data_IF_771417167367
#
_entry.id   IF_771417167367
#
_cell.length_a   1.000
_cell.length_b   1.000
_cell.length_c   1.000
_cell.angle_alpha   90.00
_cell.angle_beta   90.00
_cell.angle_gamma   90.00
#
_symmetry.space_group_name_H-M   'P 1'
#
loop_
_entity.id
_entity.type
_entity.pdbx_description
1 polymer ?
#
# COMPACT_ATOMS: atom_id res chain seq x y z
N UNK A 1 2.28 14.14 47.18
CA UNK A 1 3.06 13.11 46.12
C UNK A 1 1.86 11.92 45.89
N UNK A 2 1.96 11.45 44.75
CA UNK A 2 1.07 10.26 44.56
C UNK A 2 1.03 9.21 44.65
N UNK A 3 0.75 8.05 45.18
CA UNK A 3 1.16 6.86 45.59
C UNK A 3 1.24 6.26 44.59
N UNK A 4 0.25 5.70 43.30
CA UNK A 4 0.14 5.50 42.41
C UNK A 4 -0.28 6.19 41.23
N UNK A 5 -0.57 5.80 40.28
CA UNK A 5 -1.40 6.26 39.13
C UNK A 5 -2.34 5.54 37.91
N UNK A 6 -3.48 5.40 37.89
CA UNK A 6 -3.65 4.85 37.67
C UNK A 6 -4.50 5.44 35.79
N UNK A 7 -4.25 4.35 34.76
CA UNK A 7 -4.51 4.30 33.14
C UNK A 7 -5.45 4.06 32.70
N UNK A 8 -6.65 5.03 32.82
CA UNK A 8 -7.98 4.90 32.15
C UNK A 8 -7.94 4.87 31.02
N UNK A 9 -8.86 3.35 30.09
CA UNK A 9 -8.82 3.74 28.32
C UNK A 9 -10.05 3.58 28.20
N UNK A 10 -10.94 4.51 27.82
CA UNK A 10 -12.63 4.62 27.33
C UNK A 10 -12.45 3.87 25.78
N UNK A 11 -13.81 3.25 26.20
CA UNK A 11 -14.11 2.06 24.95
C UNK A 11 -14.41 3.23 23.54
N UNK A 12 -14.07 2.91 22.81
CA UNK A 12 -14.79 3.83 21.87
C UNK A 12 -13.50 5.37 21.72
N UNK A 13 -12.24 5.63 22.03
CA UNK A 13 -11.21 6.39 21.91
C UNK A 13 -10.29 5.76 21.10
N UNK A 14 -9.54 6.96 20.78
CA UNK A 14 -7.72 6.08 20.32
C UNK A 14 -7.35 5.31 21.28
N UNK A 15 -6.36 4.21 20.77
CA UNK A 15 -5.52 4.00 21.91
C UNK A 15 -4.81 4.69 22.65
N UNK A 16 -3.86 5.67 22.16
CA UNK A 16 -3.09 6.72 22.92
C UNK A 16 -3.62 7.54 23.81
N UNK A 17 -4.90 7.36 23.87
CA UNK A 17 -5.65 8.56 24.73
C UNK A 17 -5.94 7.77 26.16
N UNK A 18 -5.69 7.08 26.60
CA UNK A 18 -5.72 6.90 28.04
C UNK A 18 -5.48 8.04 28.22
N UNK A 19 -6.05 7.99 29.62
CA UNK A 19 -5.95 9.31 30.95
C UNK A 19 -5.46 8.50 32.07
N UNK A 20 -4.26 9.47 32.22
CA UNK A 20 -3.87 9.23 33.98
C UNK A 20 -4.70 10.05 34.98
N UNK A 21 -4.12 8.92 35.71
CA UNK A 21 -5.11 9.77 36.95
C UNK A 21 -4.44 9.24 38.41
N UNK A 22 -4.15 10.70 38.99
CA UNK A 22 -2.68 10.21 39.94
C UNK A 22 -3.66 10.18 41.34
N UNK A 23 -3.30 9.34 42.23
CA UNK A 23 -4.36 8.80 43.09
C UNK A 23 -2.81 9.09 44.72
N UNK A 24 -3.47 9.45 45.40
CA UNK A 24 -2.75 10.42 46.69
C UNK A 24 -3.54 9.53 47.82
N UNK A 25 -2.44 9.54 48.84
CA UNK A 25 -3.32 9.15 50.45
C UNK A 25 -4.71 9.83 50.78
N UNK A 26 -4.50 11.15 50.38
CA UNK A 26 -5.66 11.68 50.11
C UNK A 26 -6.18 12.49 48.32
N UNK A 27 -7.21 12.17 48.30
CA UNK A 27 -7.55 12.34 46.43
C UNK A 27 -8.88 13.61 47.18
N UNK A 28 -8.79 14.12 45.82
CA UNK A 28 -9.97 15.39 45.88
C UNK A 28 -10.98 14.54 44.63
N UNK A 29 -12.16 14.35 44.91
CA UNK A 29 -13.10 13.75 44.08
C UNK A 29 -14.27 14.72 44.13
N UNK A 30 -14.28 15.42 42.66
CA UNK A 30 -15.37 16.46 42.89
C UNK A 30 -15.87 17.35 44.14
N UNK A 31 -14.54 17.94 44.83
CA UNK A 31 -14.90 18.78 45.91
C UNK A 31 -14.36 18.14 46.98
N UNK A 32 -14.52 17.50 47.81
CA UNK A 32 -14.11 16.58 48.82
C UNK A 32 -12.93 15.69 48.78
N UNK A 33 -11.93 16.15 50.28
CA UNK A 33 -11.10 15.21 50.21
C UNK A 33 -11.59 13.30 50.90
N UNK A 34 -10.81 12.45 49.52
CA UNK A 34 -11.07 10.75 49.53
C UNK A 34 -10.14 10.56 50.32
N UNK A 35 -9.71 9.70 51.48
CA UNK A 35 -8.76 8.90 51.65
C UNK A 35 -8.29 7.83 51.03
N UNK A 36 -7.46 6.95 50.61
CA UNK A 36 -7.03 5.77 50.06
C UNK A 36 -8.06 4.61 50.19
N UNK A 37 -8.09 4.92 52.11
CA UNK A 37 -9.38 3.77 53.00
C UNK A 37 -10.31 3.78 52.13
N UNK A 38 -11.37 5.18 51.85
CA UNK A 38 -12.54 4.99 51.43
C UNK A 38 -13.00 5.29 49.75
N UNK A 39 -11.51 5.32 48.98
CA UNK A 39 -11.82 5.32 47.74
C UNK A 39 -12.94 3.81 47.33
N UNK A 40 -13.55 4.37 46.58
CA UNK A 40 -14.30 3.41 45.72
C UNK A 40 -14.29 3.73 44.15
N UNK A 41 -15.14 2.71 43.37
CA UNK A 41 -15.34 2.53 41.64
C UNK A 41 -16.41 4.13 41.16
N UNK A 42 -17.12 4.46 42.32
CA UNK A 42 -17.85 5.67 41.80
C UNK A 42 -17.17 6.95 42.06
N UNK A 43 -16.17 7.06 43.04
CA UNK A 43 -14.82 7.97 43.11
C UNK A 43 -13.82 7.75 41.73
N UNK A 44 -13.43 6.54 41.63
CA UNK A 44 -12.82 6.54 40.14
C UNK A 44 -13.73 6.80 38.99
N UNK A 45 -14.99 6.77 39.40
CA UNK A 45 -15.94 6.70 38.20
C UNK A 45 -15.79 8.41 37.33
N UNK A 46 -16.02 9.45 38.90
CA UNK A 46 -16.08 10.64 38.89
C UNK A 46 -14.34 11.05 38.46
N UNK A 47 -13.39 10.65 38.98
CA UNK A 47 -12.11 11.16 38.57
C UNK A 47 -12.01 10.89 36.79
N UNK A 48 -12.27 9.94 36.18
CA UNK A 48 -12.28 9.59 35.08
C UNK A 48 -13.37 10.78 33.98
N UNK A 49 -14.37 10.96 34.53
CA UNK A 49 -15.30 12.15 34.07
C UNK A 49 -15.46 13.23 34.94
N UNK A 50 -15.09 14.29 35.27
CA UNK A 50 -15.34 15.24 36.50
C UNK A 50 -16.22 15.97 35.52
N UNK A 51 -17.21 16.46 36.82
CA UNK A 51 -18.16 17.34 36.44
C UNK A 51 -19.23 16.90 35.28
N UNK A 52 -19.38 15.45 35.28
CA UNK A 52 -20.48 14.69 34.74
C UNK A 52 -21.23 13.86 35.21
N UNK A 53 -23.07 14.79 35.34
CA UNK A 53 -23.87 14.05 36.21
C UNK A 53 -24.17 11.93 35.76
N UNK A 54 -23.25 12.05 34.43
CA UNK A 54 -23.48 10.49 34.10
C UNK A 54 -21.90 9.76 34.21
N UNK A 55 -21.40 10.19 35.03
CA UNK A 55 -20.27 9.40 35.54
C UNK A 55 -20.35 8.48 36.10
N UNK A 56 -21.32 8.04 37.00
CA UNK A 56 -21.87 6.72 37.55
C UNK A 56 -22.21 5.85 36.80
N UNK A 57 -22.89 6.01 35.60
CA UNK A 57 -23.36 5.31 34.39
C UNK A 57 -22.02 5.02 33.51
N UNK A 58 -20.69 5.28 33.79
CA UNK A 58 -19.71 4.08 33.25
C UNK A 58 -19.68 2.93 33.88
N UNK A 59 -20.00 1.91 32.68
CA UNK A 59 -19.69 0.33 33.18
C UNK A 59 -17.81 0.14 33.19
N UNK A 60 -17.16 -0.19 34.49
CA UNK A 60 -15.77 -0.69 34.37
C UNK A 60 -16.14 -1.77 33.76
N UNK A 61 -15.23 -2.06 32.61
CA UNK A 61 -14.94 -3.27 32.26
C UNK A 61 -14.09 -4.65 32.53
N UNK A 62 -12.64 -3.40 33.00
CA UNK A 62 -11.38 -4.53 33.10
C UNK A 62 -10.60 -3.64 34.44
N UNK A 63 -10.53 -3.79 35.61
CA UNK A 63 -9.47 -3.24 35.94
C UNK A 63 -8.23 -4.74 36.51
N UNK A 64 -7.03 -4.22 36.28
CA UNK A 64 -5.79 -4.66 36.31
C UNK A 64 -4.51 -3.67 37.28
N UNK A 65 -4.30 -4.58 38.11
CA UNK A 65 -3.39 -3.78 38.97
C UNK A 65 -2.01 -4.79 38.65
N UNK A 66 -0.59 -4.16 38.03
CA UNK A 66 0.38 -4.81 38.09
C UNK A 66 1.37 -5.39 39.11
N UNK A 67 1.18 -4.09 40.23
CA UNK A 67 2.11 -3.86 41.42
C UNK A 67 2.31 -5.30 42.28
N UNK A 68 3.87 -5.68 42.36
CA UNK A 68 4.51 -6.80 42.95
C UNK A 68 4.40 -6.52 44.26
N UNK A 69 4.11 -5.26 44.76
CA UNK A 69 3.92 -4.60 46.06
C UNK A 69 3.08 -5.07 47.02
N UNK A 70 2.87 -5.36 48.00
CA UNK A 70 1.73 -6.02 49.05
C UNK A 70 0.70 -4.49 49.43
N UNK A 71 0.20 -3.56 48.82
CA UNK A 71 -0.84 -2.66 49.13
C UNK A 71 -1.88 -2.87 49.55
N UNK A 72 -2.57 -3.68 50.23
CA UNK A 72 -3.79 -4.69 51.12
C UNK A 72 -5.28 -3.75 50.42
N UNK A 73 -4.88 -2.64 50.72
CA UNK A 73 -6.11 -1.84 50.21
C UNK A 73 -7.04 -2.11 48.79
N UNK A 74 -5.76 -1.89 47.95
CA UNK A 74 -5.89 -1.92 46.74
C UNK A 74 -6.14 -3.53 46.20
N UNK A 75 -5.53 -4.49 46.99
CA UNK A 75 -5.74 -5.96 47.10
C UNK A 75 -7.34 -6.27 47.13
N UNK A 76 -8.10 -5.48 48.25
CA UNK A 76 -9.57 -5.40 48.62
C UNK A 76 -10.31 -4.84 47.44
N UNK A 77 -9.90 -3.54 46.93
CA UNK A 77 -10.72 -3.33 46.04
C UNK A 77 -10.69 -3.84 44.40
N UNK A 78 -9.87 -4.55 44.22
CA UNK A 78 -9.92 -5.31 43.16
C UNK A 78 -10.47 -6.52 43.39
N UNK A 79 -10.72 -7.33 44.63
CA UNK A 79 -11.37 -8.38 44.66
C UNK A 79 -12.64 -7.64 44.75
N UNK A 80 -13.60 -6.67 46.19
CA UNK A 80 -14.45 -5.59 45.76
C UNK A 80 -15.28 -5.75 43.69
N UNK A 81 -14.23 -5.64 42.79
CA UNK A 81 -14.59 -5.37 41.42
C UNK A 81 -15.24 -6.97 41.55
N UNK A 82 -14.64 -8.36 41.50
CA UNK A 82 -14.82 -9.12 40.96
C UNK A 82 -15.76 -9.67 41.83
N UNK A 83 -16.06 -9.65 42.99
CA UNK A 83 -17.57 -9.88 44.01
C UNK A 83 -18.48 -9.10 43.67
N UNK A 84 -18.56 -7.83 43.22
CA UNK A 84 -19.72 -7.10 42.96
C UNK A 84 -20.62 -7.33 41.33
N UNK A 85 -20.04 -8.06 40.58
CA UNK A 85 -20.37 -8.69 38.91
C UNK A 85 -21.21 -9.66 40.15
N UNK A 86 -22.50 -9.77 39.99
CA UNK A 86 -23.77 -9.93 40.04
C UNK A 86 -24.19 -10.82 38.81
N UNK A 87 -24.16 -11.85 38.71
CA UNK A 87 -24.34 -12.80 38.00
C UNK A 87 -25.59 -12.43 36.93
N UNK A 88 -25.78 -11.68 36.51
CA UNK A 88 -26.99 -11.33 35.84
C UNK A 88 -26.45 -10.26 34.52
N UNK A 89 -26.58 -10.85 32.99
CA UNK A 89 -26.92 -10.90 32.38
C UNK A 89 -26.06 -11.99 31.30
N UNK A 90 -27.15 -13.34 31.27
CA UNK A 90 -26.50 -13.72 30.23
C UNK A 90 -25.82 -14.04 29.03
N UNK A 91 -24.15 -15.01 29.35
CA UNK A 91 -23.75 -14.83 28.41
C UNK A 91 -24.14 -15.56 27.51
N UNK A 92 -24.06 -15.13 25.69
CA UNK A 92 -24.60 -16.13 24.70
C UNK A 92 -23.46 -16.96 24.20
N UNK A 93 -23.34 -17.91 23.41
CA UNK A 93 -22.35 -18.57 23.40
C UNK A 93 -20.89 -17.91 22.35
N UNK A 94 -21.65 -16.94 22.20
CA UNK A 94 -20.62 -16.02 21.01
C UNK A 94 -19.61 -14.85 21.58
N UNK A 95 -20.09 -14.84 22.95
CA UNK A 95 -19.58 -13.77 23.55
C UNK A 95 -17.59 -14.16 23.84
N UNK A 96 -16.96 -14.17 23.19
CA UNK A 96 -15.30 -13.88 23.19
C UNK A 96 -15.04 -12.95 23.99
N UNK A 97 -15.21 -13.08 25.78
CA UNK A 97 -14.55 -12.26 26.55
C UNK A 97 -13.36 -11.61 26.10
N UNK A 98 -13.64 -9.97 25.88
CA UNK A 98 -12.51 -9.77 25.56
C UNK A 98 -11.39 -9.60 26.73
N UNK A 99 -10.05 -10.30 26.50
CA UNK A 99 -9.20 -10.94 27.35
C UNK A 99 -8.55 -9.81 27.51
N UNK A 100 -8.42 -9.13 26.26
CA UNK A 100 -7.34 -8.27 26.28
C UNK A 100 -7.51 -6.78 25.57
N UNK A 101 -7.10 -5.76 26.30
CA UNK A 101 -6.91 -4.62 25.65
C UNK A 101 -6.77 -4.76 24.15
N UNK A 102 -6.65 -3.55 23.87
CA UNK A 102 -6.86 -3.26 22.48
C UNK A 102 -5.75 -3.75 21.93
N UNK A 103 -5.08 -3.82 20.77
CA UNK A 103 -3.90 -4.65 20.29
C UNK A 103 -3.08 -3.67 19.99
N UNK A 104 -2.06 -2.86 20.57
CA UNK A 104 -1.21 -2.13 20.60
C UNK A 104 -1.41 -1.03 22.27
N UNK A 105 -2.24 -1.72 22.91
CA UNK A 105 -1.96 -1.27 24.13
C UNK A 105 -0.69 -1.55 25.01
N UNK A 106 0.42 -0.75 24.86
CA UNK A 106 1.43 -0.44 26.01
C UNK A 106 0.59 -0.53 27.63
N UNK A 107 1.43 -1.72 28.24
CA UNK A 107 1.27 -1.89 29.40
C UNK A 107 2.69 -1.66 30.06
N UNK A 108 2.06 -0.46 30.92
CA UNK A 108 3.48 -0.03 31.75
C UNK A 108 2.93 -0.91 33.28
N UNK A 109 4.23 -1.21 33.72
CA UNK A 109 4.48 -2.39 34.37
C UNK A 109 4.15 -1.51 35.68
N UNK A 110 4.50 -0.49 36.37
CA UNK A 110 4.07 0.37 37.37
C UNK A 110 2.94 0.91 37.44
N UNK A 111 1.70 0.62 37.04
CA UNK A 111 0.51 1.96 36.82
C UNK A 111 -0.69 0.55 36.68
N UNK A 112 -1.62 0.82 37.36
CA UNK A 112 -3.16 0.29 37.38
C UNK A 112 -3.78 0.75 35.96
N UNK A 113 -4.28 -0.33 35.11
CA UNK A 113 -4.62 0.05 33.86
C UNK A 113 -6.36 -0.01 34.02
N UNK A 114 -7.38 0.22 33.46
CA UNK A 114 -8.90 0.34 33.95
C UNK A 114 -9.48 0.74 32.21
N UNK A 115 -10.56 -0.63 32.24
CA UNK A 115 -11.04 0.14 30.85
C UNK A 115 -12.79 0.06 31.34
N UNK A 116 -12.90 1.38 30.26
CA UNK A 116 -14.46 1.90 30.87
C UNK A 116 -15.27 1.89 29.72
N UNK A 117 -16.83 1.52 29.91
CA UNK A 117 -17.69 1.52 28.74
C UNK A 117 -18.48 3.03 28.98
N UNK A 118 -18.36 3.73 28.21
CA UNK A 118 -19.43 4.67 28.34
C UNK A 118 -21.00 4.13 28.07
N UNK A 119 -22.00 5.20 28.91
CA UNK A 119 -23.25 4.79 28.44
C UNK A 119 -23.72 4.68 27.01
N UNK A 120 -25.14 4.02 26.43
CA UNK A 120 -25.53 4.29 24.95
C UNK A 120 -25.71 5.67 24.87
N UNK A 121 -26.06 6.48 24.02
CA UNK A 121 -26.03 7.69 23.52
C UNK A 121 -28.27 7.56 23.68
N UNK A 122 -28.69 8.57 24.27
CA UNK A 122 -29.71 8.51 24.08
C UNK A 122 -31.02 9.13 23.45
N UNK A 123 -31.12 7.49 22.58
CA UNK A 123 -32.53 8.10 21.77
C UNK A 123 -33.67 8.06 22.15
N UNK A 124 -34.61 9.06 22.18
CA UNK A 124 -35.87 9.47 22.59
C UNK A 124 -36.70 8.15 21.64
N UNK A 125 -37.19 7.25 21.43
CA UNK A 125 -38.46 6.94 20.69
C UNK A 125 -38.97 5.24 21.40
N UNK A 126 -40.21 5.58 21.99
CA UNK A 126 -40.92 5.02 22.54
C UNK A 126 -40.93 3.54 22.57
N UNK A 127 -40.88 2.50 23.50
CA UNK A 127 -40.84 0.75 23.68
C UNK A 127 -42.08 0.27 23.39
N UNK A 128 -41.75 0.04 22.05
CA UNK A 128 -42.62 -0.94 22.04
C UNK A 128 -42.87 -1.89 20.27
N UNK A 129 -41.75 -2.32 19.88
CA UNK A 129 -41.69 -3.03 18.53
C UNK A 129 -39.91 -3.03 18.02
N UNK A 130 -39.55 -1.98 18.15
CA UNK A 130 -37.84 -1.98 17.99
C UNK A 130 -36.48 -3.43 18.45
N UNK A 131 -36.79 -4.09 19.17
CA UNK A 131 -36.13 -5.16 18.95
C UNK A 131 -35.73 -6.19 17.84
N UNK A 132 -36.81 -6.26 16.82
CA UNK A 132 -36.66 -7.10 15.81
C UNK A 132 -35.71 -6.17 14.93
N UNK A 133 -36.15 -4.93 14.65
CA UNK A 133 -35.77 -4.27 13.34
C UNK A 133 -34.37 -3.63 14.26
N UNK A 134 -34.36 -3.36 15.44
CA UNK A 134 -32.96 -2.61 15.74
C UNK A 134 -31.86 -3.78 15.76
N UNK A 135 -32.03 -4.70 15.78
CA UNK A 135 -30.95 -6.00 15.97
C UNK A 135 -30.87 -6.40 14.32
N UNK A 136 -31.91 -6.51 13.30
CA UNK A 136 -31.38 -6.49 11.87
C UNK A 136 -31.25 -5.11 11.08
N UNK A 137 -30.96 -3.99 11.90
CA UNK A 137 -30.53 -2.30 11.52
C UNK A 137 -29.39 -2.59 11.93
N UNK A 138 -28.81 -3.40 13.12
CA UNK A 138 -27.55 -3.32 13.87
C UNK A 138 -26.39 -4.70 13.13
N UNK A 139 -27.11 -5.47 12.80
CA UNK A 139 -26.67 -6.59 11.79
C UNK A 139 -26.36 -5.81 10.46
N UNK A 140 -27.14 -5.26 10.02
CA UNK A 140 -27.48 -4.32 8.33
C UNK A 140 -26.08 -3.62 8.39
N UNK A 141 -26.19 -2.62 9.52
CA UNK A 141 -24.45 -1.74 9.69
C UNK A 141 -23.72 -1.78 9.79
N UNK A 142 -23.04 -3.72 10.10
CA UNK A 142 -21.90 -4.49 11.06
C UNK A 142 -21.60 -4.66 9.42
N UNK A 143 -23.23 -5.64 8.77
CA UNK A 143 -23.00 -5.86 7.25
C UNK A 143 -22.21 -5.57 6.39
N UNK A 144 -22.83 -3.53 6.69
CA UNK A 144 -22.53 -2.81 5.78
C UNK A 144 -20.95 -2.07 6.16
N UNK A 145 -20.41 -2.54 7.18
CA UNK A 145 -19.27 -1.79 7.45
C UNK A 145 -17.96 -3.22 7.14
N UNK A 146 -18.33 -4.52 6.85
CA UNK A 146 -17.75 -5.37 6.31
C UNK A 146 -17.75 -5.57 4.43
N UNK A 147 -18.89 -5.40 3.62
CA UNK A 147 -18.78 -5.20 2.55
C UNK A 147 -18.13 -3.72 2.22
N UNK A 148 -17.68 -4.41 1.09
CA UNK A 148 -16.55 -3.31 0.08
C UNK A 148 -17.51 -2.54 -0.36
N UNK A 149 -16.54 -1.15 -0.14
CA UNK A 149 -18.20 -0.29 -1.25
C UNK A 149 -18.31 -0.06 -2.41
N UNK A 150 -19.92 -0.06 -2.68
CA UNK A 150 -20.66 -0.97 -4.10
C UNK A 150 -19.40 -0.13 -5.26
N UNK A 151 -18.97 1.30 -4.94
CA UNK A 151 -18.25 2.05 -5.78
C UNK A 151 -16.72 1.39 -6.17
N UNK A 152 -16.25 0.52 -5.41
CA UNK A 152 -14.97 -0.18 -5.44
C UNK A 152 -15.28 -1.33 -5.97
N UNK A 153 -16.24 -2.67 -5.33
CA UNK A 153 -16.43 -3.53 -6.79
C UNK A 153 -17.02 -3.08 -7.94
N UNK A 154 -17.90 -2.35 -8.73
CA UNK A 154 -18.26 -1.73 -9.49
C UNK A 154 -16.97 -1.31 -10.39
N UNK A 155 -16.16 -0.45 -9.72
CA UNK A 155 -14.53 -0.17 -10.26
C UNK A 155 -13.80 -1.39 -11.16
N UNK A 156 -13.58 -2.37 -9.72
CA UNK A 156 -13.18 -3.80 -9.91
C UNK A 156 -13.60 -4.51 -11.39
N UNK A 157 -15.02 -4.77 -11.22
CA UNK A 157 -15.40 -5.60 -12.34
C UNK A 157 -15.38 -4.96 -13.69
N UNK A 158 -15.63 -3.70 -13.80
CA UNK A 158 -15.65 -2.66 -14.94
C UNK A 158 -14.20 -2.77 -15.50
N UNK A 159 -13.72 -2.85 -14.44
CA UNK A 159 -11.56 -2.66 -15.11
C UNK A 159 -10.98 -4.35 -15.43
N UNK A 160 -12.07 -4.96 -15.07
CA UNK A 160 -11.47 -6.53 -15.26
C UNK A 160 -12.46 -6.93 -16.24
N UNK A 161 -13.49 -6.06 -16.70
CA UNK A 161 -14.53 -6.45 -17.82
C UNK A 161 -13.73 -5.80 -18.85
N UNK A 162 -13.29 -4.67 -18.94
CA UNK A 162 -12.57 -4.16 -20.05
C UNK A 162 -11.35 -4.80 -20.06
N UNK A 163 -10.35 -5.67 -19.36
CA UNK A 163 -9.28 -6.23 -19.76
C UNK A 163 -9.73 -7.64 -20.29
N UNK A 164 -10.83 -8.21 -19.85
CA UNK A 164 -11.36 -9.53 -20.42
C UNK A 164 -11.63 -9.36 -22.01
N UNK A 165 -11.56 -8.33 -22.21
CA UNK A 165 -11.70 -7.65 -23.72
C UNK A 165 -10.79 -7.50 -24.95
N UNK A 166 -9.48 -7.60 -24.09
CA UNK A 166 -8.33 -7.33 -24.75
C UNK A 166 -8.11 -8.52 -25.82
N UNK A 167 -6.76 -9.29 -26.70
CA UNK A 167 -6.50 -9.83 -27.36
C UNK A 167 -6.12 -10.89 -25.80
N UNK A 168 -6.22 -12.34 -26.53
CA UNK A 168 -5.33 -13.13 -26.00
C UNK A 168 -4.17 -13.40 -26.32
N UNK A 169 -3.62 -12.91 -27.57
CA UNK A 169 -2.46 -12.88 -28.57
C UNK A 169 -1.67 -12.46 -27.78
N UNK A 170 -0.14 -13.40 -27.60
CA UNK A 170 1.13 -12.46 -26.95
C UNK A 170 1.76 -11.23 -28.43
N UNK A 171 1.59 -11.74 -29.65
CA UNK A 171 2.13 -11.47 -30.48
C UNK A 171 1.82 -10.29 -30.99
N UNK A 172 0.34 -9.88 -30.34
CA UNK A 172 -0.35 -8.54 -30.91
C UNK A 172 0.11 -7.26 -29.93
N UNK A 173 0.80 -8.05 -28.69
CA UNK A 173 1.60 -6.58 -27.98
C UNK A 173 3.14 -6.98 -28.50
N UNK A 174 3.72 -7.65 -29.52
CA UNK A 174 5.13 -7.55 -29.54
C UNK A 174 4.87 -7.13 -30.95
N UNK A 175 4.00 -6.79 -31.68
CA UNK A 175 4.02 -6.40 -32.89
C UNK A 175 4.01 -4.86 -32.93
N UNK A 176 5.33 -3.69 -33.07
CA UNK A 176 5.34 -2.66 -33.03
C UNK A 176 4.71 -1.87 -34.32
N UNK A 177 4.12 -2.46 -35.42
CA UNK A 177 2.38 -1.53 -35.91
C UNK A 177 1.50 -1.77 -35.07
N UNK A 178 0.96 -2.25 -34.18
CA UNK A 178 0.10 -2.33 -33.25
C UNK A 178 0.29 -0.97 -32.16
N UNK A 179 -0.87 0.33 -32.06
CA UNK A 179 -0.95 0.90 -31.10
C UNK A 179 -2.38 0.66 -30.03
N UNK A 180 -2.28 -0.02 -29.02
CA UNK A 180 -3.28 -0.57 -28.29
C UNK A 180 -3.68 0.62 -27.28
N UNK A 181 -5.11 0.98 -27.26
CA UNK A 181 -5.71 1.71 -26.09
C UNK A 181 -5.95 0.59 -24.91
N UNK A 182 -4.84 0.59 -23.91
CA UNK A 182 -4.95 -0.83 -22.82
C UNK A 182 -5.88 0.30 -21.12
N UNK A 183 -6.61 -0.76 -20.55
CA UNK A 183 -6.90 -0.23 -19.62
C UNK A 183 -5.54 -0.19 -18.36
N UNK A 184 -5.74 0.37 -17.87
CA UNK A 184 -4.10 0.70 -16.54
C UNK A 184 -5.08 -0.35 -15.44
N UNK A 185 -4.06 -0.95 -15.20
CA UNK A 185 -4.58 -2.15 -14.20
C UNK A 185 -4.23 -2.32 -13.24
N UNK A 186 -5.05 -1.20 -12.55
CA UNK A 186 -4.95 -0.74 -10.64
C UNK A 186 -5.79 0.19 -10.53
N UNK A 187 -6.37 0.05 -9.30
CA UNK A 187 -7.72 0.54 -8.58
C UNK A 187 -7.26 1.71 -7.91
N UNK A 188 -6.37 2.14 -7.60
CA UNK A 188 -5.83 2.85 -6.47
C UNK A 188 -5.88 4.59 -7.58
N UNK A 189 -6.60 5.56 -6.72
CA UNK A 189 -6.47 6.82 -7.00
C UNK A 189 -5.14 7.57 -7.32
N UNK A 190 -3.88 7.46 -7.05
CA UNK A 190 -2.73 7.86 -6.95
C UNK A 190 -2.18 7.01 -7.70
N UNK A 191 -1.98 7.39 -9.28
CA UNK A 191 -1.95 6.98 -10.46
C UNK A 191 0.05 7.43 -11.06
N UNK A 192 0.48 7.07 -11.57
CA UNK A 192 2.15 7.55 -12.13
C UNK A 192 1.81 8.43 -13.04
N UNK A 193 1.16 9.18 -13.12
CA UNK A 193 0.83 10.07 -14.47
C UNK A 193 2.53 10.93 -14.87
N UNK A 194 3.21 11.12 -14.33
CA UNK A 194 4.86 11.51 -14.55
C UNK A 194 4.88 11.02 -15.92
N UNK A 195 4.79 9.16 -15.67
CA UNK A 195 4.90 8.49 -16.62
C UNK A 195 4.15 7.69 -17.64
N UNK A 196 2.97 7.75 -16.99
CA UNK A 196 1.85 7.44 -18.55
C UNK A 196 0.75 8.41 -18.93
N UNK A 197 0.45 8.46 -20.01
CA UNK A 197 -0.44 9.29 -20.12
C UNK A 197 -1.95 9.15 -20.49
N UNK A 198 -2.22 8.62 -18.75
CA UNK A 198 -4.13 8.29 -18.76
C UNK A 198 -4.80 8.97 -18.99
N UNK A 199 -5.86 8.52 -19.76
CA UNK A 199 -6.81 8.96 -20.91
C UNK A 199 -8.13 8.10 -20.18
N UNK A 200 -9.45 9.05 -19.65
CA UNK A 200 -10.17 7.70 -19.12
C UNK A 200 -10.19 6.28 -19.52
N UNK A 201 -9.16 5.96 -18.58
CA UNK A 201 -8.38 5.08 -17.27
C UNK A 201 -7.75 4.04 -18.43
N UNK A 202 -7.72 3.99 -19.11
CA UNK A 202 -6.96 3.45 -20.56
C UNK A 202 -5.00 4.38 -20.70
N UNK A 203 -4.19 3.10 -20.87
CA UNK A 203 -2.75 3.95 -21.51
C UNK A 203 -2.16 3.34 -22.59
N UNK A 204 -1.72 4.10 -23.30
CA UNK A 204 -1.55 4.12 -25.00
C UNK A 204 0.14 2.94 -24.70
N UNK A 205 0.03 1.75 -25.66
CA UNK A 205 0.88 0.97 -26.06
C UNK A 205 0.83 0.80 -27.44
N UNK A 206 2.22 1.59 -27.96
CA UNK A 206 2.99 0.61 -28.78
C UNK A 206 3.74 -1.03 -28.43
N UNK A 207 3.20 -1.65 -29.96
CA UNK A 207 3.53 -3.14 -29.40
C UNK A 207 5.61 -3.00 -29.28
N UNK A 208 6.05 -3.77 -29.13
CA UNK A 208 7.92 -3.70 -28.25
C UNK A 208 8.06 -5.52 -28.30
N UNK A 209 9.04 -5.72 -29.17
CA UNK A 209 9.56 -7.13 -29.35
C UNK A 209 10.39 -7.37 -27.70
N UNK A 210 10.86 -6.38 -27.06
CA UNK A 210 10.93 -6.99 -25.73
C UNK A 210 9.71 -7.60 -25.26
N UNK A 211 8.46 -7.06 -25.07
CA UNK A 211 7.22 -7.97 -24.50
C UNK A 211 7.65 -9.65 -24.13
N UNK A 212 7.89 -10.26 -25.47
CA UNK A 212 8.12 -11.46 -25.65
C UNK A 212 8.96 -11.73 -24.87
N UNK A 213 10.21 -11.26 -25.06
CA UNK A 213 11.07 -11.78 -24.01
C UNK A 213 10.74 -11.82 -22.80
N UNK A 214 10.21 -10.63 -22.05
CA UNK A 214 9.88 -10.37 -21.01
C UNK A 214 8.54 -11.67 -20.45
N UNK A 215 7.67 -11.71 -21.24
CA UNK A 215 6.39 -12.67 -21.29
C UNK A 215 7.16 -14.26 -21.14
N UNK A 216 8.15 -14.36 -22.03
CA UNK A 216 8.51 -16.07 -22.23
C UNK A 216 9.38 -15.99 -20.69
N UNK A 217 10.23 -15.12 -20.47
CA UNK A 217 11.11 -15.20 -18.79
C UNK A 217 9.92 -15.82 -17.89
N UNK A 218 8.43 -15.06 -17.66
CA UNK A 218 8.03 -14.92 -16.59
C UNK A 218 7.24 -16.31 -16.71
N UNK A 219 6.89 -16.66 -18.23
CA UNK A 219 6.33 -18.32 -18.55
C UNK A 219 7.12 -19.52 -17.80
N UNK A 220 8.63 -18.88 -17.71
CA UNK A 220 9.53 -20.26 -17.47
C UNK A 220 9.22 -20.33 -16.06
N UNK A 221 8.58 -19.32 -15.22
CA UNK A 221 8.48 -19.86 -13.62
C UNK A 221 7.89 -21.58 -13.39
N UNK A 222 8.54 -21.54 -12.40
CA UNK A 222 7.91 -22.75 -11.49
C UNK A 222 7.82 -22.95 -9.93
N UNK A 223 6.67 -23.22 -9.74
CA UNK A 223 6.29 -23.11 -8.04
C UNK A 223 7.40 -23.92 -7.85
N UNK A 224 7.92 -23.90 -6.53
CA UNK A 224 9.20 -25.09 -5.95
C UNK A 224 9.99 -25.65 -6.17
N UNK A 225 10.20 -25.81 -7.92
CA UNK A 225 11.09 -26.27 -8.58
C UNK A 225 11.68 -25.50 -9.71
N UNK A 226 11.48 -24.46 -9.43
CA UNK A 226 12.43 -23.15 -10.40
C UNK A 226 13.11 -21.93 -10.09
N UNK A 227 12.58 -20.75 -10.78
CA UNK A 227 12.66 -19.40 -10.51
C UNK A 227 11.26 -19.26 -10.38
N UNK A 228 11.51 -18.51 -9.40
CA UNK A 228 10.28 -17.85 -9.11
C UNK A 228 10.18 -15.79 -8.94
N UNK A 229 11.32 -15.50 -8.89
CA UNK A 229 11.48 -13.73 -9.50
C UNK A 229 12.41 -13.51 -10.36
N UNK A 230 11.82 -12.25 -10.91
CA UNK A 230 12.57 -12.19 -12.30
C UNK A 230 12.84 -10.11 -11.49
N UNK A 231 13.68 -9.96 -12.20
CA UNK A 231 14.17 -8.56 -11.96
C UNK A 231 14.32 -8.02 -13.15
N UNK A 232 13.41 -6.79 -13.99
CA UNK A 232 13.89 -5.92 -14.73
C UNK A 232 14.89 -4.84 -14.67
N UNK A 233 15.49 -4.58 -15.65
CA UNK A 233 16.03 -3.10 -15.29
C UNK A 233 16.62 -2.80 -16.81
N UNK A 234 16.92 -1.59 -16.46
CA UNK A 234 17.18 -0.69 -18.18
C UNK A 234 17.15 0.50 -18.13
N UNK A 235 17.40 1.38 -19.15
CA UNK A 235 17.60 2.62 -19.23
C UNK A 235 16.39 3.13 -18.65
N UNK A 236 16.22 4.96 -18.14
CA UNK A 236 15.29 5.20 -18.07
C UNK A 236 14.71 5.55 -19.53
N UNK A 237 13.11 5.76 -19.34
CA UNK A 237 12.73 6.19 -21.29
C UNK A 237 12.18 5.07 -21.97
N UNK A 238 13.09 3.60 -21.42
CA UNK A 238 12.65 2.50 -22.53
C UNK A 238 11.35 2.42 -22.55
N UNK A 239 10.37 2.76 -21.55
CA UNK A 239 8.85 2.31 -21.92
C UNK A 239 9.06 0.95 -20.58
N UNK A 240 9.78 0.58 -19.95
CA UNK A 240 9.39 -1.05 -18.82
C UNK A 240 8.13 -0.36 -17.90
N UNK A 241 7.83 0.23 -17.59
CA UNK A 241 7.01 0.27 -16.79
C UNK A 241 5.43 -0.21 -17.98
N UNK A 242 5.24 0.54 -19.40
CA UNK A 242 4.48 0.18 -20.23
C UNK A 242 4.66 -1.32 -20.80
N UNK A 243 5.34 -1.91 -20.74
CA UNK A 243 6.23 -3.52 -20.86
C UNK A 243 4.92 -4.10 -19.48
N UNK A 244 5.93 -3.52 -18.34
CA UNK A 244 4.98 -4.15 -17.62
C UNK A 244 3.52 -4.00 -16.88
N UNK A 245 2.81 -3.09 -17.42
CA UNK A 245 1.50 -2.79 -17.42
C UNK A 245 1.00 -3.71 -18.33
N UNK A 246 1.25 -3.67 -19.64
CA UNK A 246 1.02 -4.48 -20.54
C UNK A 246 1.24 -6.05 -20.03
N UNK A 247 2.08 -6.56 -19.40
CA UNK A 247 2.16 -8.18 -19.16
C UNK A 247 0.89 -8.38 -18.19
N UNK A 248 0.85 -7.28 -17.20
CA UNK A 248 -0.02 -7.30 -16.22
C UNK A 248 -1.22 -7.67 -16.68
N UNK A 249 -1.57 -6.78 -17.67
CA UNK A 249 -2.99 -6.71 -18.29
C UNK A 249 -3.15 -8.35 -19.41
N UNK A 250 -1.95 -8.78 -20.00
CA UNK A 250 -2.04 -10.19 -20.36
C UNK A 250 -2.81 -10.82 -19.53
N UNK A 251 -1.74 -10.84 -18.39
CA UNK A 251 -1.65 -12.02 -17.40
C UNK A 251 -3.44 -12.40 -16.30
N UNK A 252 -3.71 -11.00 -16.41
CA UNK A 252 -5.65 -10.80 -16.09
C UNK A 252 -6.12 -11.55 -17.04
N UNK A 253 -5.97 -11.14 -18.31
CA UNK A 253 -7.06 -11.61 -19.08
C UNK A 253 -6.66 -12.79 -19.80
N UNK A 254 -5.13 -13.66 -19.16
CA UNK A 254 -4.92 -14.91 -19.26
C UNK A 254 -5.68 -15.72 -17.64
N UNK A 255 -6.20 -15.23 -17.22
CA UNK A 255 -7.15 -15.89 -15.71
C UNK A 255 -5.68 -15.93 -14.67
N UNK A 256 -5.05 -15.52 -14.96
CA UNK A 256 -3.33 -15.40 -13.60
C UNK A 256 -3.82 -14.51 -12.68
N UNK A 257 -3.75 -14.31 -11.34
CA UNK A 257 -4.09 -13.68 -10.19
C UNK A 257 -2.86 -12.89 -10.12
N UNK A 258 -2.86 -11.45 -10.35
CA UNK A 258 -2.02 -10.15 -10.12
C UNK A 258 -2.05 -9.31 -9.43
N UNK A 259 -1.08 -9.16 -8.12
CA UNK A 259 -1.00 -7.72 -7.91
C UNK A 259 -0.07 -7.00 -8.19
N UNK A 260 -0.71 -5.97 -9.07
CA UNK A 260 0.36 -4.86 -9.70
C UNK A 260 0.10 -3.41 -8.49
N UNK A 261 1.88 -3.14 -8.13
CA UNK A 261 1.98 -2.18 -8.04
C UNK A 261 2.91 -1.01 -8.67
N UNK A 262 2.03 -0.34 -9.40
CA UNK A 262 3.05 0.24 -10.44
C UNK A 262 3.87 1.51 -9.78
N UNK A 263 3.55 1.86 -8.88
CA UNK A 263 4.52 3.20 -7.95
C UNK A 263 4.86 2.84 -6.94
N UNK A 264 6.06 2.41 -7.01
CA UNK A 264 6.59 1.98 -4.83
C UNK A 264 6.88 3.59 -4.27
N UNK A 265 6.86 4.94 -4.43
CA UNK A 265 6.86 6.15 -4.51
C UNK A 265 5.36 6.14 -3.11
N UNK A 266 4.21 5.83 -4.03
CA UNK A 266 2.85 6.27 -3.40
C UNK A 266 2.74 4.44 -2.41
N UNK A 267 3.25 3.80 -2.75
CA UNK A 267 3.49 2.50 -1.88
C UNK A 267 3.50 2.75 -0.51
N UNK A 268 4.97 3.43 -0.78
CA UNK A 268 5.79 3.56 0.77
C UNK A 268 4.65 5.07 1.66
N UNK A 269 3.88 5.73 1.17
CA UNK A 269 3.22 6.92 1.14
C UNK A 269 2.01 6.20 2.23
N UNK A 270 1.73 5.38 1.53
CA UNK A 270 0.06 4.84 2.30
C UNK A 270 -0.12 3.19 1.80
N UNK A 271 0.74 2.28 2.18
CA UNK A 271 0.87 1.16 1.76
C UNK A 271 -0.35 0.03 2.17
N UNK A 272 -1.35 0.48 3.04
CA UNK A 272 -2.48 -0.70 3.28
C UNK A 272 -3.16 -0.39 2.18
N UNK A 273 -3.44 0.95 1.57
CA UNK A 273 -4.39 1.08 1.17
C UNK A 273 -4.14 1.22 -0.66
N UNK A 274 -2.68 1.19 -0.86
CA UNK A 274 -2.24 1.23 -2.37
C UNK A 274 -2.27 -0.50 -2.72
N UNK A 275 -1.97 -1.44 -1.39
CA UNK A 275 -1.80 -2.87 -1.75
C UNK A 275 -3.31 -3.31 -1.80
N UNK A 276 -4.05 -2.90 -0.84
CA UNK A 276 -5.46 -3.24 -1.07
C UNK A 276 -5.76 -3.12 -2.47
N UNK A 277 -5.77 -1.61 -3.26
CA UNK A 277 -6.17 -1.09 -4.38
C UNK A 277 -5.61 -2.13 -5.40
N UNK A 278 -4.60 -2.64 -5.37
CA UNK A 278 -3.77 -4.03 -6.25
C UNK A 278 -4.99 -5.58 -6.49
N UNK A 279 -4.42 -5.66 -4.68
CA UNK A 279 -5.24 -6.86 -4.05
C UNK A 279 -7.69 -7.00 -4.76
N UNK A 280 -7.96 -5.99 -4.78
CA UNK A 280 -9.72 -5.64 -5.21
C UNK A 280 -9.69 -6.24 -7.13
N UNK A 281 -8.32 -5.42 -7.68
CA UNK A 281 -8.62 -6.01 -9.00
C UNK A 281 -8.02 -7.60 -9.00
N UNK A 282 -6.69 -7.84 -8.29
CA UNK A 282 -6.73 -9.22 -8.56
C UNK A 282 -8.20 -9.84 -8.21
N UNK A 283 -8.42 -10.10 -6.99
CA UNK A 283 -9.93 -10.87 -6.87
C UNK A 283 -10.93 -9.80 -7.46
N UNK A 284 -11.20 -8.97 -8.51
CA UNK A 284 -12.65 -8.59 -8.94
C UNK A 284 -13.64 -9.30 -9.24
N UNK A 285 -13.54 -10.59 -9.26
CA UNK A 285 -14.49 -11.91 -9.64
C UNK A 285 -14.72 -12.35 -8.07
N UNK A 286 -14.29 -12.31 -7.23
CA UNK A 286 -14.56 -13.08 -5.51
C UNK A 286 -14.73 -12.02 -4.65
N UNK A 287 -16.60 -11.55 -4.34
CA UNK A 287 -16.16 -10.49 -3.65
C UNK A 287 -16.72 -11.13 -2.55
N UNK A 288 -16.33 -12.14 -2.11
CA UNK A 288 -15.96 -12.99 -0.56
C UNK A 288 -14.56 -12.67 -0.02
N UNK A 289 -13.55 -12.80 -0.89
CA UNK A 289 -11.69 -12.42 -0.88
C UNK A 289 -11.86 -10.79 -1.00
N UNK A 290 -12.79 -10.15 -1.74
CA UNK A 290 -12.78 -8.79 -1.68
C UNK A 290 -13.00 -8.11 -0.36
N UNK A 291 -13.88 -8.84 0.55
CA UNK A 291 -14.64 -8.17 1.71
C UNK A 291 -13.71 -8.71 2.88
N UNK A 292 -12.94 -9.79 2.41
CA UNK A 292 -11.95 -10.00 3.33
C UNK A 292 -10.31 -9.07 2.84
N UNK A 293 -10.01 -8.86 2.38
CA UNK A 293 -9.04 -7.51 1.75
C UNK A 293 -9.84 -6.68 2.90
N UNK A 294 -11.00 -6.47 1.94
CA UNK A 294 -11.28 -4.82 2.62
C UNK A 294 -10.93 -4.81 4.63
N UNK A 295 -11.50 -5.62 5.37
CA UNK A 295 -11.64 -5.85 6.60
C UNK A 295 -10.03 -5.86 7.31
N UNK A 296 -8.88 -5.79 6.34
CA UNK A 296 -7.54 -5.72 6.68
C UNK A 296 -7.41 -4.12 6.59
N UNK A 297 -7.06 -4.30 8.19
CA UNK A 297 -6.55 -2.91 8.29
C UNK A 297 -4.96 -2.25 8.45
N UNK A 298 -4.17 -3.36 8.90
CA UNK A 298 -2.82 -3.48 9.04
C UNK A 298 -2.09 -4.17 7.74
N UNK A 299 -0.70 -3.71 7.50
CA UNK A 299 0.12 -4.98 6.37
C UNK A 299 0.45 -6.37 7.17
N UNK A 300 0.32 -6.51 8.57
CA UNK A 300 0.30 -8.01 9.20
C UNK A 300 -0.73 -8.58 8.33
N UNK A 301 -1.78 -8.07 8.65
CA UNK A 301 -3.36 -9.00 8.18
C UNK A 301 -3.23 -8.91 6.71
N UNK A 302 -2.92 -7.85 5.85
CA UNK A 302 -2.55 -8.18 4.40
C UNK A 302 -1.08 -9.43 4.09
N UNK A 303 -0.70 -9.50 5.22
CA UNK A 303 0.32 -10.07 4.24
C UNK A 303 -0.19 -11.70 5.12
N UNK A 304 -0.97 -12.15 6.23
CA UNK A 304 -1.44 -13.46 6.34
C UNK A 304 -2.24 -13.27 5.38
N UNK A 305 -3.15 -12.47 4.96
CA UNK A 305 -4.45 -13.18 3.62
C UNK A 305 -3.70 -13.58 2.38
N UNK A 306 -2.05 -13.21 1.90
CA UNK A 306 -1.55 -13.45 0.58
C UNK A 306 -1.05 -15.00 0.88
N UNK A 307 -0.58 -14.81 2.36
CA UNK A 307 -0.21 -16.64 2.75
C UNK A 307 -1.19 -17.40 3.03
N UNK A 308 -2.26 -17.12 3.24
CA UNK A 308 -3.33 -18.41 3.27
C UNK A 308 -3.72 -18.70 2.15
N UNK A 309 -3.55 -18.06 0.57
CA UNK A 309 -4.02 -17.90 -0.57
C UNK A 309 -3.08 -19.66 -0.99
N UNK A 310 -4.04 -20.67 -1.40
CA UNK A 310 -3.99 -21.64 -2.09
C UNK A 310 -3.38 -21.74 -3.54
N UNK A 311 -3.38 -20.61 -4.37
CA UNK A 311 -2.64 -20.32 -5.56
C UNK A 311 -1.79 -19.34 -5.87
N UNK A 312 -0.83 -19.41 -6.58
CA UNK A 312 0.26 -19.12 -6.29
C UNK A 312 -0.22 -17.14 -7.32
N UNK A 313 0.18 -16.17 -6.46
CA UNK A 313 0.02 -14.34 -6.35
C UNK A 313 1.19 -14.48 -8.13
N UNK A 314 0.84 -13.69 -8.79
CA UNK A 314 2.14 -12.81 -9.63
C UNK A 314 2.27 -11.26 -9.12
N UNK A 315 3.19 -11.25 -8.60
CA UNK A 315 3.70 -9.37 -7.72
C UNK A 315 4.45 -9.63 -8.09
N UNK A 316 4.11 -7.92 -9.21
CA UNK A 316 4.40 -7.08 -10.03
C UNK A 316 4.75 -5.88 -9.23
N UNK A 317 6.04 -5.24 -9.63
CA UNK A 317 6.25 -4.61 -8.65
C UNK A 317 7.20 -3.07 -9.25
N UNK A 318 6.95 -2.02 -9.71
CA UNK A 318 7.63 -1.12 -10.89
C UNK A 318 7.70 0.26 -9.60
N UNK A 319 9.05 0.48 -10.43
CA UNK A 319 9.43 1.67 -9.58
C UNK A 319 10.66 1.16 -8.46
N UNK A 320 11.27 0.47 -7.95
CA UNK A 320 11.56 -0.19 -6.84
C UNK A 320 13.04 0.41 -6.48
N UNK A 321 13.75 1.37 -7.40
CA UNK A 321 14.20 2.13 -6.74
C UNK A 321 13.62 3.30 -6.16
N UNK A 322 12.38 3.58 -5.88
CA UNK A 322 12.03 4.30 -5.10
C UNK A 322 12.14 4.09 -3.48
N UNK A 323 12.83 2.83 -3.21
CA UNK A 323 12.86 2.26 -1.85
C UNK A 323 13.76 1.84 -1.72
N UNK A 324 15.04 2.56 -2.65
CA UNK A 324 16.40 2.32 -2.44
C UNK A 324 16.85 3.27 -0.96
N UNK A 325 17.85 2.86 -0.30
CA UNK A 325 18.34 4.27 0.54
C UNK A 325 18.60 5.52 0.24
N UNK A 326 19.22 5.41 -1.08
CA UNK A 326 20.17 6.22 -1.79
C UNK A 326 19.36 7.45 -2.54
N UNK A 327 17.86 6.77 -2.75
CA UNK A 327 17.20 8.12 -3.59
C UNK A 327 15.96 8.51 -3.07
N UNK A 328 16.21 10.40 -2.86
CA UNK A 328 15.74 11.44 -1.79
C UNK A 328 14.07 11.38 -2.49
N UNK A 329 13.43 10.46 -1.70
CA UNK A 329 12.25 10.34 -1.79
C UNK A 329 11.09 11.07 -0.92
N UNK A 330 11.64 11.79 0.00
CA UNK A 330 10.97 12.36 1.00
C UNK A 330 10.45 11.31 2.15
N UNK A 331 10.83 9.99 1.76
CA UNK A 331 10.41 8.82 2.77
C UNK A 331 11.58 8.70 3.27
N UNK A 332 11.42 8.33 4.53
CA UNK A 332 12.24 7.89 5.30
C UNK A 332 12.73 6.27 5.02
N UNK A 333 14.23 6.01 5.52
CA UNK A 333 14.66 4.93 5.28
C UNK A 333 14.30 3.44 6.18
N UNK A 334 13.07 3.58 7.25
CA UNK A 334 13.00 2.91 7.91
C UNK A 334 12.01 2.32 7.55
N UNK A 335 10.96 3.50 6.64
CA UNK A 335 10.18 2.90 6.30
C UNK A 335 9.98 2.09 4.87
N UNK A 336 10.76 2.64 3.59
CA UNK A 336 11.78 1.95 2.45
C UNK A 336 11.80 0.44 2.80
N UNK A 337 12.78 0.11 3.94
CA UNK A 337 13.29 -1.10 4.74
C UNK A 337 11.92 -1.63 4.79
N UNK A 338 10.67 -1.39 6.27
CA UNK A 338 9.80 -2.22 6.00
C UNK A 338 9.03 -2.42 5.02
N UNK A 339 8.96 -1.45 4.26
CA UNK A 339 8.00 -1.92 3.02
C UNK A 339 8.65 -2.92 1.83
N UNK A 340 9.99 -3.05 1.84
CA UNK A 340 10.86 -4.09 0.98
C UNK A 340 10.84 -5.41 1.90
N UNK A 341 10.82 -5.09 3.09
CA UNK A 341 10.91 -6.49 3.59
C UNK A 341 9.14 -7.10 3.51
N UNK A 342 8.08 -6.05 3.69
CA UNK A 342 7.26 -6.50 3.47
C UNK A 342 6.86 -7.38 2.37
N UNK A 343 6.98 -6.81 1.04
CA UNK A 343 7.57 -7.59 -0.54
C UNK A 343 8.05 -8.44 -0.63
N UNK A 344 9.24 -8.60 0.37
CA UNK A 344 9.91 -10.03 0.36
C UNK A 344 8.75 -11.14 1.31
N UNK A 345 8.30 -11.00 2.12
CA UNK A 345 7.35 -11.77 2.96
C UNK A 345 6.08 -12.43 1.75
N UNK A 346 5.53 -11.44 1.51
CA UNK A 346 4.21 -11.84 0.55
C UNK A 346 4.90 -12.60 -0.49
N UNK A 347 5.79 -12.08 -1.00
CA UNK A 347 6.63 -13.12 -2.23
C UNK A 347 7.28 -14.49 -1.73
N UNK A 348 7.57 -14.81 -0.66
CA UNK A 348 8.07 -16.13 -0.43
C UNK A 348 6.93 -17.41 -1.35
N UNK A 349 5.84 -17.06 -1.27
CA UNK A 349 5.26 -18.74 -2.32
C UNK A 349 4.71 -17.62 -3.60
N UNK A 350 5.08 -16.86 -4.13
CA UNK A 350 4.43 -16.26 -5.17
C UNK A 350 5.31 -15.85 -6.07
N UNK A 351 5.15 -15.24 -7.34
CA UNK A 351 5.77 -15.17 -8.41
C UNK A 351 6.24 -13.43 -8.36
N UNK A 352 7.73 -13.40 -8.07
CA UNK A 352 8.07 -11.64 -7.66
C UNK A 352 8.60 -11.43 -8.98
N UNK A 353 7.72 -10.41 -9.55
CA UNK A 353 8.58 -9.20 -10.67
C UNK A 353 8.78 -8.16 -10.32
N UNK A 354 9.98 -7.55 -10.28
CA UNK A 354 10.22 -6.39 -10.25
C UNK A 354 11.13 -5.63 -10.86
N UNK A 355 10.92 -4.37 -10.89
CA UNK A 355 11.61 -3.44 -11.82
C UNK A 355 12.14 -1.90 -11.73
N UNK A 356 13.16 -2.09 -12.06
CA UNK A 356 14.02 -0.58 -11.45
C UNK A 356 14.44 0.29 -12.83
N UNK A 357 15.00 1.48 -12.98
CA UNK A 357 16.14 2.06 -13.38
C UNK A 357 17.25 1.65 -13.31
N UNK A 358 18.24 1.51 -14.47
CA UNK A 358 19.75 1.01 -14.20
C UNK A 358 20.62 2.48 -13.38
N UNK A 359 20.16 3.49 -13.07
CA UNK A 359 20.89 4.31 -12.21
C UNK A 359 20.39 3.49 -10.78
N UNK A 360 20.04 2.65 -10.80
CA UNK A 360 20.08 2.52 -9.11
C UNK A 360 21.19 1.80 -8.67
N UNK A 361 21.41 2.26 -7.61
CA UNK A 361 23.07 1.60 -6.88
C UNK A 361 22.46 -0.06 -6.63
N UNK A 362 21.25 -0.51 -5.76
CA UNK A 362 20.95 -2.02 -5.85
C UNK A 362 20.83 -2.79 -7.25
N UNK A 363 20.50 -2.16 -8.19
CA UNK A 363 20.39 -2.61 -9.88
C UNK A 363 21.75 -2.75 -9.28
N UNK A 364 22.62 -2.32 -9.64
CA UNK A 364 24.11 -2.76 -9.75
C UNK A 364 24.84 -3.69 -8.90
N UNK A 365 24.26 -3.31 -7.54
CA UNK A 365 24.68 -4.48 -6.43
C UNK A 365 24.01 -6.18 -7.11
N UNK A 366 22.88 -5.91 -7.65
CA UNK A 366 21.91 -6.95 -7.93
C UNK A 366 22.61 -7.72 -9.47
N UNK A 367 23.17 -7.29 -9.89
CA UNK A 367 23.98 -7.23 -10.95
C UNK A 367 25.28 -8.48 -10.31
N UNK A 368 25.64 -8.01 -9.72
CA UNK A 368 27.34 -8.55 -8.89
C UNK A 368 26.67 -9.69 -8.05
N UNK A 369 25.55 -10.26 -7.37
CA UNK A 369 25.10 -11.06 -6.86
C UNK A 369 24.75 -12.34 -7.65
N UNK A 370 24.87 -13.34 -7.01
CA UNK A 370 24.22 -15.23 -7.74
C UNK A 370 23.04 -14.44 -6.58
N UNK A 371 21.76 -14.38 -7.19
CA UNK A 371 20.73 -14.86 -6.88
C UNK A 371 19.66 -15.46 -7.37
N UNK A 372 19.08 -16.40 -6.98
CA UNK A 372 17.81 -17.21 -7.79
C UNK A 372 16.80 -16.87 -8.20
N UNK A 373 17.25 -15.27 -9.17
CA UNK A 373 16.53 -14.18 -9.83
C UNK A 373 16.77 -14.31 -11.69
N UNK A 374 15.66 -14.92 -12.18
CA UNK A 374 16.09 -13.97 -13.52
C UNK A 374 16.65 -12.81 -13.77
N UNK A 375 17.29 -12.46 -14.96
CA UNK A 375 17.32 -10.78 -14.76
C UNK A 375 17.18 -10.50 -16.19
N UNK A 376 16.35 -9.18 -16.67
CA UNK A 376 16.03 -8.90 -18.27
C UNK A 376 16.66 -7.55 -18.17
N UNK A 377 17.60 -7.61 -19.11
CA UNK A 377 18.30 -6.17 -19.07
C UNK A 377 17.56 -5.51 -20.43
N UNK A 378 17.12 -3.96 -20.25
CA UNK A 378 16.33 -3.22 -21.28
C UNK A 378 17.08 -2.14 -21.55
N UNK A 379 18.04 -2.61 -21.51
CA UNK A 379 18.68 -1.25 -22.64
C UNK A 379 18.49 -0.57 -24.02
N UNK A 380 19.07 0.29 -24.67
CA UNK A 380 19.22 1.09 -25.43
C UNK A 380 17.51 1.89 -25.69
N UNK A 381 17.29 2.24 -27.04
CA UNK A 381 15.49 2.87 -27.77
C UNK A 381 15.01 1.53 -28.58
N UNK A 382 14.25 2.05 -29.54
CA UNK A 382 13.30 1.26 -29.93
C UNK A 382 14.66 0.41 -30.75
N UNK A 383 14.38 -0.29 -31.61
CA UNK A 383 14.82 -1.00 -32.60
C UNK A 383 14.43 -0.35 -33.91
N UNK A 384 14.93 -1.18 -35.07
CA UNK A 384 14.62 -0.66 -36.54
C UNK A 384 13.37 -0.52 -36.46
N UNK A 385 12.47 -1.96 -36.34
CA UNK A 385 11.33 -2.29 -36.99
C UNK A 385 10.59 -1.02 -35.78
N UNK A 386 10.59 -1.02 -34.79
CA UNK A 386 9.97 -0.13 -34.01
C UNK A 386 10.20 1.10 -34.02
N UNK A 387 11.63 1.94 -34.65
CA UNK A 387 11.49 3.24 -34.99
C UNK A 387 10.74 3.39 -36.17
N UNK A 388 10.87 2.30 -37.14
CA UNK A 388 10.36 2.75 -38.66
C UNK A 388 8.22 2.90 -38.37
N UNK A 389 7.80 2.21 -37.66
CA UNK A 389 6.71 2.26 -36.89
C UNK A 389 6.40 3.55 -36.13
N UNK A 390 7.26 4.02 -35.15
CA UNK A 390 7.38 5.33 -34.46
C UNK A 390 7.12 6.36 -35.75
N UNK A 391 7.57 6.49 -36.83
CA UNK A 391 8.27 7.62 -37.45
C UNK A 391 6.71 7.74 -38.27
N UNK A 392 6.62 6.05 -38.74
CA UNK A 392 4.91 6.63 -39.55
C UNK A 392 3.94 7.33 -38.52
N UNK A 393 3.77 6.55 -37.69
CA UNK A 393 2.54 7.36 -36.67
C UNK A 393 3.01 8.65 -36.27
N UNK A 394 3.78 9.02 -36.38
CA UNK A 394 4.02 10.69 -35.78
C UNK A 394 4.58 11.81 -36.66
N UNK A 395 4.46 11.05 -37.97
CA UNK A 395 4.79 11.54 -39.24
C UNK A 395 3.68 12.80 -39.47
N UNK A 396 2.59 12.91 -38.78
CA UNK A 396 1.21 14.11 -38.92
C UNK A 396 1.82 15.23 -38.26
N UNK A 397 2.48 14.77 -37.17
CA UNK A 397 2.31 15.52 -36.02
C UNK A 397 4.11 15.81 -35.96
N UNK A 398 5.07 15.92 -36.71
CA UNK A 398 6.14 16.32 -37.11
C UNK A 398 6.62 17.32 -38.17
N UNK A 399 7.68 18.04 -38.29
CA UNK A 399 7.72 18.91 -39.30
C UNK A 399 8.21 17.78 -40.35
N UNK A 400 8.27 18.29 -41.57
CA UNK A 400 8.56 17.53 -42.71
C UNK A 400 10.27 17.13 -42.92
N UNK A 401 10.39 15.65 -42.55
CA UNK A 401 12.68 15.65 -42.28
C UNK A 401 12.61 14.73 -43.51
N UNK A 402 13.84 15.28 -44.34
CA UNK A 402 14.44 14.32 -44.83
C UNK A 402 15.13 13.30 -44.17
N UNK A 403 16.41 11.79 -44.63
CA UNK A 403 16.45 11.15 -44.07
C UNK A 403 17.78 11.39 -43.00
N UNK A 404 18.07 12.73 -43.64
CA UNK A 404 19.81 13.33 -42.87
C UNK A 404 18.94 13.48 -41.41
N UNK A 405 17.77 14.27 -41.56
CA UNK A 405 17.25 14.68 -40.26
C UNK A 405 17.10 13.51 -39.17
N UNK A 406 16.15 12.84 -39.64
CA UNK A 406 15.63 11.29 -38.72
C UNK A 406 16.96 10.60 -38.50
N UNK A 407 17.94 10.31 -39.09
CA UNK A 407 18.85 10.09 -38.67
C UNK A 407 19.90 10.35 -37.51
N UNK A 408 19.46 11.99 -37.49
CA UNK A 408 20.24 12.75 -36.66
C UNK A 408 19.17 12.79 -35.15
N UNK A 409 18.28 12.56 -35.16
CA UNK A 409 17.30 12.26 -34.02
C UNK A 409 17.14 10.96 -33.43
N UNK A 410 17.29 10.45 -33.84
CA UNK A 410 17.60 8.66 -33.71
C UNK A 410 18.81 8.89 -32.99
N UNK A 411 20.42 9.50 -33.81
CA UNK A 411 21.24 9.30 -32.98
C UNK A 411 21.28 10.36 -31.38
N UNK A 412 20.62 11.07 -31.50
CA UNK A 412 20.47 12.33 -30.33
C UNK A 412 19.95 11.49 -29.18
N UNK A 413 18.66 11.42 -29.69
CA UNK A 413 17.43 10.56 -28.55
C UNK A 413 17.98 9.57 -28.16
N UNK A 414 19.22 8.59 -29.31
CA UNK A 414 19.27 6.98 -29.00
C UNK A 414 18.19 6.39 -29.18
N UNK A 415 17.18 6.20 -29.81
CA UNK A 415 15.61 6.36 -30.02
C UNK A 415 15.26 5.59 -28.60
N UNK A 416 15.08 6.79 -28.34
CA UNK A 416 14.64 6.59 -26.75
C UNK A 416 13.05 6.82 -26.26
N UNK A 417 12.57 5.86 -26.01
CA UNK A 417 10.88 6.52 -26.58
C UNK A 417 10.45 7.60 -25.51
N UNK A 418 10.88 7.53 -24.29
CA UNK A 418 10.67 9.10 -23.60
C UNK A 418 11.34 10.45 -24.39
N UNK A 419 12.44 10.05 -25.12
CA UNK A 419 12.98 11.33 -25.56
C UNK A 419 12.54 11.67 -26.74
N UNK A 420 11.87 11.03 -27.74
CA UNK A 420 11.34 10.96 -28.86
C UNK A 420 9.92 11.24 -28.44
N UNK A 421 9.55 10.91 -27.42
CA UNK A 421 8.18 11.58 -27.27
C UNK A 421 7.81 13.24 -26.46
N UNK A 422 8.94 13.87 -26.99
CA UNK A 422 9.22 15.43 -26.82
C UNK A 422 9.33 15.85 -28.24
N UNK A 423 9.48 15.09 -29.28
CA UNK A 423 9.24 15.59 -30.37
C UNK A 423 7.75 16.00 -30.64
N UNK A 424 6.77 15.26 -30.92
CA UNK A 424 5.34 15.59 -31.22
C UNK A 424 4.71 17.07 -30.58
N UNK A 425 4.87 18.11 -31.20
CA UNK A 425 4.14 19.10 -30.21
C UNK A 425 4.46 20.81 -31.45
N UNK A 426 3.90 21.28 -32.05
CA UNK A 426 3.54 22.37 -32.07
C UNK A 426 4.50 23.21 -32.53
N UNK A 427 5.38 22.51 -32.91
CA UNK A 427 6.67 23.84 -33.64
C UNK A 427 6.56 23.36 -35.22
N UNK A 428 6.43 24.49 -35.67
CA UNK A 428 6.52 24.76 -37.57
C UNK A 428 7.75 24.55 -37.91
N UNK A 429 8.96 24.22 -37.64
CA UNK A 429 10.04 23.60 -38.41
C UNK A 429 11.29 22.75 -37.34
N UNK A 430 12.24 22.44 -38.35
CA UNK A 430 12.71 21.34 -37.54
C UNK A 430 13.66 21.37 -36.32
N UNK A 431 14.59 23.09 -36.77
CA UNK A 431 15.05 23.75 -35.94
C UNK A 431 14.93 23.71 -34.69
N UNK A 432 13.58 24.35 -34.65
CA UNK A 432 12.36 24.74 -33.38
C UNK A 432 12.71 23.47 -32.23
N UNK A 433 12.10 22.64 -33.28
CA UNK A 433 11.52 21.04 -32.57
C UNK A 433 13.15 20.22 -32.12
N UNK A 434 14.33 20.64 -32.88
CA UNK A 434 15.20 20.00 -32.45
C UNK A 434 16.01 21.09 -31.18
N UNK A 435 16.08 22.17 -30.57
CA UNK A 435 16.21 22.95 -29.72
C UNK A 435 15.53 22.90 -29.01
N UNK A 436 14.14 22.60 -28.97
CA UNK A 436 13.08 22.30 -27.51
C UNK A 436 13.92 21.19 -27.07
N UNK A 437 13.99 19.54 -28.02
CA UNK A 437 14.42 19.11 -27.62
C UNK A 437 15.36 18.75 -26.76
N UNK A 438 16.88 18.98 -27.42
CA UNK A 438 17.98 19.94 -26.52
C UNK A 438 17.65 20.26 -25.25
N UNK A 439 16.78 21.81 -25.17
CA UNK A 439 16.27 22.24 -24.24
C UNK A 439 15.87 21.14 -23.06
N UNK A 440 15.10 20.48 -23.10
CA UNK A 440 14.49 19.89 -22.12
C UNK A 440 15.37 18.06 -22.05
N UNK A 441 16.18 17.80 -22.98
CA UNK A 441 17.19 17.07 -22.22
C UNK A 441 18.46 17.60 -21.32
N UNK A 442 18.45 18.84 -21.57
CA UNK A 442 19.34 19.37 -20.57
C UNK A 442 18.81 19.94 -19.36
N UNK A 443 17.48 20.07 -19.09
CA UNK A 443 17.02 20.19 -18.20
C UNK A 443 16.50 19.23 -17.31
N UNK A 444 16.07 18.19 -17.95
CA UNK A 444 15.47 17.01 -17.56
C UNK A 444 16.54 15.69 -17.34
N UNK A 445 17.73 16.09 -17.86
CA UNK A 445 18.79 14.78 -17.67
C UNK A 445 20.10 15.30 -17.08
N UNK A 446 20.47 16.67 -17.95
CA UNK A 446 21.85 16.97 -17.01
C UNK A 446 21.52 17.10 -15.87
N UNK A 447 20.94 17.78 -15.43
CA UNK A 447 20.68 18.16 -14.08
C UNK A 447 21.28 17.22 -13.15
N UNK A 448 19.53 16.52 -13.40
CA UNK A 448 19.86 14.66 -12.21
C UNK A 448 21.10 14.07 -12.84
N UNK A 449 21.34 14.02 -14.16
CA UNK A 449 22.59 12.97 -13.80
C UNK A 449 24.39 13.21 -13.51
N UNK A 450 24.43 14.60 -13.28
CA UNK A 450 25.44 15.50 -12.43
C UNK A 450 25.05 15.50 -11.34
N UNK A 451 24.04 15.72 -10.65
CA UNK A 451 23.72 15.03 -8.79
C UNK A 451 24.15 13.51 -8.85
N UNK A 452 23.71 12.87 -9.75
CA UNK A 452 23.56 11.11 -9.62
C UNK A 452 25.30 10.67 -9.79
N UNK A 453 26.04 11.79 -10.91
CA UNK A 453 27.69 11.37 -10.70
C UNK A 453 28.38 11.84 -9.89
N UNK A 454 27.76 12.94 -8.97
CA UNK A 454 28.45 13.60 -7.43
C UNK A 454 28.17 12.51 -6.68
N UNK A 455 27.37 12.27 -7.02
CA UNK A 455 26.81 10.69 -5.83
C UNK A 455 27.36 9.76 -5.80
N UNK A 456 28.17 9.40 -7.05
CA UNK A 456 28.88 7.81 -6.88
C UNK A 456 30.41 8.50 -7.24
N UNK A 457 30.67 9.40 -7.01
CA UNK A 457 32.46 10.26 -6.50
C UNK A 457 32.23 9.55 -5.20
N UNK A 458 31.48 9.44 -4.20
CA UNK A 458 31.67 9.39 -2.69
C UNK A 458 32.48 7.74 -2.41
N UNK A 459 32.10 6.83 -3.46
CA UNK A 459 32.56 5.44 -3.61
C UNK A 459 33.38 4.89 -4.81
N UNK A 460 34.43 4.90 -4.50
CA UNK A 460 35.12 4.17 -5.80
C UNK A 460 34.99 3.72 -7.46
N UNK A 461 35.36 4.42 -8.09
CA UNK A 461 36.04 3.96 -9.33
C UNK A 461 36.26 3.05 -10.32
N UNK A 462 36.92 2.34 -8.83
CA UNK A 462 38.09 1.11 -9.24
C UNK A 462 37.74 0.07 -9.87
N UNK A 463 36.20 -0.37 -10.07
CA UNK A 463 35.68 -1.25 -10.00
C UNK A 463 34.36 -1.43 -11.06
N UNK A 464 34.75 -0.57 -11.89
CA UNK A 464 33.74 -0.18 -13.26
C UNK A 464 34.23 -0.35 -14.47
N UNK A 465 35.11 -0.94 -14.85
CA UNK A 465 35.77 -1.14 -16.53
C UNK A 465 36.25 -2.58 -16.69
N UNK A 466 35.19 -3.56 -16.91
CA UNK A 466 35.03 -4.68 -18.59
C UNK A 466 33.95 -4.64 -18.43
#
# INVERSE_FOLDING_TARGET
MAEFTLFCYVLGTPVKSAIPIDIGNITKVDGPDVSLKKLNFGHIKKLIWPNDNKANQLKLMKFVTPLKEDNEELKELNKKFYENIELSDKLSPCTKVLKEFPAGYEFLDDYIHIIVQPPPPVTTATKRQLDSDYWDEVRYRKKRKLRVPETILTRALKTMEDIMKISDDPKVYSNPENLLPLPFPFLGERKPVERFSIKNKRFLYMGRKAFDNVLNTINEFKYEEGYMDCFIYGTIGYGKSHILATIVCFLLRTGKRVVYLPDCRELARDPEYYIKSALFLTYANDSAKMSEIHSCVTLDEIEEFCKEESEPLYIVVDQMNALDGHNNTEIDETTKQRIVGFLGRIATKHYYIKSSSANNISALHLKLKQTNEKKIELYEGFDKDEMLQWWIRNNSNLPSMDEERKRKIEYITGRNPLFLSFLPGSEKNFEDALDRLKSILIEKIKIPMTNFSDIIKIERWEVYVF
#
